data_IF_310045878879
#
_entry.id   IF_310045878879
#
_cell.length_a   1.000
_cell.length_b   1.000
_cell.length_c   1.000
_cell.angle_alpha   90.00
_cell.angle_beta   90.00
_cell.angle_gamma   90.00
#
_symmetry.space_group_name_H-M   'P 1'
#
loop_
_entity.id
_entity.type
_entity.pdbx_description
1 polymer ?
#
# COMPACT_ATOMS: atom_id res chain seq x y z
N UNK A 1 3.99 12.00 26.05
CA UNK A 1 3.42 12.97 24.82
C UNK A 1 2.78 12.05 24.43
N UNK A 2 1.40 11.84 24.30
CA UNK A 2 0.16 11.53 23.84
C UNK A 2 0.22 12.32 22.18
N UNK A 3 -0.16 11.07 21.47
CA UNK A 3 -0.58 10.89 19.96
C UNK A 3 -2.66 11.84 19.77
N UNK A 4 -2.43 12.66 19.00
CA UNK A 4 -3.58 14.10 18.79
C UNK A 4 -4.63 13.06 18.73
N UNK A 5 -4.82 11.49 17.83
CA UNK A 5 -6.02 11.10 17.76
C UNK A 5 -6.58 10.49 19.19
N UNK A 6 -5.83 10.50 20.41
CA UNK A 6 -6.35 10.34 21.20
C UNK A 6 -6.54 11.06 22.20
N UNK A 7 -6.82 12.11 21.97
CA UNK A 7 -7.10 13.69 22.70
C UNK A 7 -8.88 14.14 22.42
N UNK A 8 -9.40 14.60 23.26
CA UNK A 8 -10.58 15.23 22.88
C UNK A 8 -10.58 16.57 22.17
N UNK A 9 -11.01 17.09 21.35
CA UNK A 9 -10.79 18.52 20.40
C UNK A 9 -10.80 19.53 21.88
N UNK A 10 -9.14 20.72 21.55
CA UNK A 10 -9.18 21.25 22.43
C UNK A 10 -7.24 22.11 21.96
N UNK A 11 -7.32 23.02 23.08
CA UNK A 11 -6.32 23.16 22.70
C UNK A 11 -5.22 22.73 22.77
N UNK A 12 -4.88 21.43 23.53
CA UNK A 12 -3.57 20.28 23.11
C UNK A 12 -3.91 19.52 22.50
N UNK A 13 -4.95 19.09 21.72
CA UNK A 13 -5.29 18.55 20.45
C UNK A 13 -4.82 19.48 19.04
N UNK A 14 -5.08 20.56 19.36
CA UNK A 14 -4.85 21.27 18.30
C UNK A 14 -3.61 21.84 18.20
N UNK A 15 -2.29 21.91 19.38
CA UNK A 15 -1.23 21.99 19.18
C UNK A 15 -0.60 20.56 18.68
N UNK A 16 -1.19 19.41 19.48
CA UNK A 16 -0.56 17.75 18.74
C UNK A 16 -0.38 17.71 17.22
N UNK A 17 -2.03 18.44 16.82
CA UNK A 17 -2.35 17.82 15.21
C UNK A 17 -0.86 18.48 14.46
N UNK A 18 -1.12 20.22 15.03
CA UNK A 18 -0.41 20.94 14.83
C UNK A 18 1.26 20.53 13.56
N UNK A 19 1.90 19.60 14.58
CA UNK A 19 3.19 18.38 14.65
C UNK A 19 3.01 17.86 13.35
N UNK A 20 2.09 17.47 12.48
CA UNK A 20 1.50 16.93 11.25
C UNK A 20 0.80 17.69 10.37
N UNK A 21 0.86 19.14 10.41
CA UNK A 21 0.24 20.54 9.36
C UNK A 21 0.63 19.96 8.53
N UNK A 22 2.11 19.85 8.10
CA UNK A 22 2.58 19.66 6.65
C UNK A 22 2.36 18.38 6.11
N UNK A 23 1.81 17.23 6.78
CA UNK A 23 1.72 16.17 6.50
C UNK A 23 0.60 16.43 5.77
N UNK A 24 0.35 15.72 4.35
CA UNK A 24 -0.85 15.35 3.16
C UNK A 24 -0.53 16.63 2.58
N UNK A 25 -0.03 17.48 2.39
CA UNK A 25 0.31 18.73 2.08
C UNK A 25 0.18 18.65 0.33
N UNK A 26 -0.37 19.58 -0.60
CA UNK A 26 0.05 18.87 -2.23
C UNK A 26 1.68 18.75 -2.31
N UNK A 27 2.86 19.56 -1.86
CA UNK A 27 4.36 19.61 -1.81
C UNK A 27 4.73 17.99 -1.12
N UNK A 28 3.98 17.78 -0.31
CA UNK A 28 4.11 16.58 0.86
C UNK A 28 3.77 15.33 -0.54
N UNK A 29 2.65 15.58 -0.76
CA UNK A 29 2.32 14.29 -1.30
C UNK A 29 2.62 13.73 -2.78
N UNK A 30 3.37 15.17 -3.72
CA UNK A 30 3.78 14.96 -4.71
C UNK A 30 5.69 14.80 -4.49
N UNK A 31 6.16 15.14 -3.71
CA UNK A 31 7.19 15.00 -3.42
C UNK A 31 8.11 13.88 -2.56
N UNK A 32 7.05 13.10 -1.69
CA UNK A 32 7.68 12.19 -0.85
C UNK A 32 6.28 10.95 -1.11
N UNK A 33 5.32 11.19 -0.93
CA UNK A 33 4.07 10.01 -0.64
C UNK A 33 4.13 9.75 -2.24
N UNK A 34 3.78 10.43 -3.27
CA UNK A 34 3.88 9.86 -4.33
C UNK A 34 4.98 9.00 -5.07
N UNK A 35 6.53 8.76 -4.82
CA UNK A 35 7.40 8.14 -5.43
C UNK A 35 7.29 6.77 -4.55
N UNK A 36 6.98 6.81 -3.13
CA UNK A 36 6.59 5.83 -2.31
C UNK A 36 5.33 4.94 -2.65
N UNK A 37 4.01 5.73 -2.58
CA UNK A 37 2.79 4.85 -3.45
C UNK A 37 3.53 4.17 -4.93
N UNK A 38 4.05 5.03 -5.56
CA UNK A 38 4.12 4.45 -7.41
C UNK A 38 5.17 2.92 -6.84
N UNK A 39 5.94 2.60 -5.65
CA UNK A 39 6.06 1.18 -5.56
C UNK A 39 5.57 0.52 -5.44
N UNK A 40 4.36 0.97 -4.39
CA UNK A 40 3.03 -0.35 -4.60
C UNK A 40 2.26 -0.77 -5.58
N UNK A 41 2.09 0.75 -6.33
CA UNK A 41 1.09 0.34 -7.37
C UNK A 41 1.66 -0.53 -8.64
N UNK A 42 3.05 -0.58 -8.83
CA UNK A 42 3.91 -1.55 -9.47
C UNK A 42 3.58 -2.90 -9.28
N UNK A 43 3.37 -2.99 -7.65
CA UNK A 43 3.19 -4.43 -7.39
C UNK A 43 1.63 -4.86 -7.63
N UNK A 44 1.21 -3.66 -7.49
CA UNK A 44 -0.37 -4.02 -7.73
C UNK A 44 -0.74 -4.41 -9.28
N UNK A 45 -0.18 -3.47 -9.86
CA UNK A 45 0.25 -3.89 -11.31
C UNK A 45 0.71 -5.39 -11.59
N UNK A 46 1.83 -5.64 -11.13
CA UNK A 46 2.40 -7.02 -11.56
C UNK A 46 1.21 -7.81 -11.13
N UNK A 47 0.55 -8.63 -9.45
CA UNK A 47 0.00 -9.16 -9.52
C UNK A 47 -1.48 -9.36 -10.33
N UNK A 48 -1.82 -8.16 -10.82
CA UNK A 48 -3.31 -8.13 -11.60
C UNK A 48 -3.27 -8.49 -12.96
N UNK A 49 -1.95 -7.86 -13.72
CA UNK A 49 -1.84 -8.88 -15.14
C UNK A 49 -1.35 -10.34 -14.88
N UNK A 50 -0.60 -10.91 -13.79
CA UNK A 50 -0.85 -12.60 -13.94
C UNK A 50 -2.00 -12.82 -13.05
N UNK A 51 -2.60 -12.43 -12.31
CA UNK A 51 -4.34 -12.87 -12.20
C UNK A 51 -5.09 -12.65 -13.32
N UNK A 52 -5.05 -11.68 -14.21
CA UNK A 52 -5.72 -11.62 -15.26
C UNK A 52 -5.75 -12.69 -16.09
N UNK A 53 -4.07 -13.08 -16.69
CA UNK A 53 -3.43 -14.02 -17.39
C UNK A 53 -4.07 -15.51 -17.07
N UNK A 54 -4.31 -15.46 -15.29
CA UNK A 54 -4.57 -17.20 -14.74
C UNK A 54 -6.30 -17.01 -15.05
N UNK A 55 -6.72 -16.01 -14.82
CA UNK A 55 -8.30 -16.28 -14.95
C UNK A 55 -8.53 -16.18 -16.61
N UNK A 56 -7.63 -16.48 -17.45
CA UNK A 56 -8.39 -16.61 -18.94
C UNK A 56 -9.76 -15.85 -19.49
N UNK A 57 -9.48 -14.72 -19.16
CA UNK A 57 -10.87 -14.10 -19.63
C UNK A 57 -11.87 -14.16 -18.27
N UNK A 58 -11.83 -15.27 -17.43
CA UNK A 58 -12.68 -14.93 -16.24
C UNK A 58 -12.82 -13.72 -15.57
N UNK A 59 -13.99 -13.20 -14.77
CA UNK A 59 -13.74 -12.22 -14.07
C UNK A 59 -13.03 -13.23 -12.32
N UNK A 60 -12.41 -12.07 -11.94
CA UNK A 60 -11.36 -12.67 -10.55
C UNK A 60 -12.19 -11.23 -9.24
N UNK A 61 -12.05 -11.59 -7.85
CA UNK A 61 -12.39 -10.73 -7.27
C UNK A 61 -10.88 -9.61 -6.86
N UNK A 62 -11.45 -8.56 -7.49
CA UNK A 62 -10.45 -6.98 -7.23
C UNK A 62 -10.23 -6.40 -5.73
N UNK A 63 -11.38 -6.97 -5.11
CA UNK A 63 -11.66 -6.18 -3.75
C UNK A 63 -10.31 -6.66 -3.27
N UNK A 64 -9.77 -7.74 -3.01
CA UNK A 64 -8.58 -7.97 -1.45
C UNK A 64 -7.56 -7.52 -2.30
N UNK A 65 -7.48 -7.21 -3.99
CA UNK A 65 -6.50 -7.27 -4.34
C UNK A 65 -6.18 -5.29 -4.17
N UNK A 66 -7.16 -5.21 -4.52
CA UNK A 66 -7.17 -3.08 -4.33
C UNK A 66 -7.09 -3.00 -2.70
N UNK A 67 -7.28 -3.53 -1.88
CA UNK A 67 -7.36 -3.59 -0.14
C UNK A 67 -6.30 -4.03 0.22
N UNK A 68 -5.52 -4.57 -0.30
CA UNK A 68 -3.65 -5.03 0.13
C UNK A 68 -2.85 -4.36 -0.70
N UNK A 69 -3.16 -3.24 -1.81
CA UNK A 69 -2.24 -2.63 -2.33
C UNK A 69 -2.21 -1.04 -1.60
N UNK A 70 -3.66 -0.68 -0.73
CA UNK A 70 -3.93 0.43 -0.59
C UNK A 70 -2.99 0.33 0.96
N UNK A 71 -3.20 -0.98 1.25
CA UNK A 71 -2.24 -0.92 2.72
C UNK A 71 -0.18 -1.29 2.63
N UNK A 72 -0.33 -1.80 1.81
CA UNK A 72 0.96 -1.71 0.75
C UNK A 72 1.63 -0.13 0.41
N UNK A 73 0.25 0.63 -0.22
CA UNK A 73 0.88 2.18 -0.32
C UNK A 73 0.61 2.89 1.38
N UNK A 74 -0.10 2.83 2.24
CA UNK A 74 0.69 3.07 3.64
C UNK A 74 1.66 2.80 4.09
N UNK A 75 1.86 1.67 4.06
CA UNK A 75 3.24 1.09 4.68
C UNK A 75 4.57 1.98 3.89
N UNK A 76 4.04 1.69 2.44
CA UNK A 76 5.54 2.72 1.63
C UNK A 76 5.90 3.90 1.82
N UNK A 77 4.20 4.20 2.13
CA UNK A 77 4.49 6.00 2.66
C UNK A 77 4.87 6.03 3.85
N UNK A 78 4.53 5.41 4.74
CA UNK A 78 4.34 5.70 6.20
C UNK A 78 5.90 5.13 6.80
N UNK A 79 6.52 4.05 6.41
CA UNK A 79 7.45 3.00 6.72
C UNK A 79 8.64 2.81 6.07
N UNK A 80 8.42 3.18 4.40
CA UNK A 80 9.55 2.98 3.59
C UNK A 80 9.91 1.71 3.90
N UNK A 81 11.02 1.23 3.78
CA UNK A 81 12.23 0.06 3.48
C UNK A 81 12.31 -0.46 5.42
N UNK A 82 11.50 0.73 6.35
CA UNK A 82 11.75 0.29 7.72
C UNK A 82 10.31 -1.18 8.25
N UNK A 83 9.67 -1.17 6.67
CA UNK A 83 8.51 -1.94 7.23
C UNK A 83 9.17 -3.01 6.16
N UNK A 84 9.11 -4.29 6.48
CA UNK A 84 10.16 -5.46 5.52
C UNK A 84 8.51 -6.25 5.07
N UNK A 85 7.84 -6.09 5.15
CA UNK A 85 6.40 -6.72 5.06
C UNK A 85 5.43 -6.12 3.80
N UNK A 86 4.81 -6.82 2.90
CA UNK A 86 3.66 -6.27 2.09
C UNK A 86 2.92 -7.21 1.53
N UNK A 87 1.95 -6.71 1.91
CA UNK A 87 0.92 -7.88 1.47
C UNK A 87 0.50 -8.74 0.51
N UNK A 88 0.96 -8.21 -0.86
CA UNK A 88 0.95 -8.13 -1.90
C UNK A 88 2.34 -9.20 -2.33
N UNK A 89 3.33 -9.10 -2.10
CA UNK A 89 4.34 -9.84 -2.30
C UNK A 89 4.19 -11.50 -2.39
N UNK A 90 3.68 -12.13 -0.84
CA UNK A 90 3.59 -12.68 -0.81
C UNK A 90 2.46 -14.08 -1.83
N UNK A 91 1.20 -13.22 -2.44
CA UNK A 91 0.52 -13.69 -3.31
C UNK A 91 1.17 -13.59 -5.04
N UNK A 92 2.34 -12.87 -5.23
CA UNK A 92 2.90 -12.70 -6.43
C UNK A 92 4.34 -14.17 -6.27
N UNK A 93 4.48 -14.73 -5.12
CA UNK A 93 5.12 -15.28 -5.45
C UNK A 93 4.07 -17.08 -5.11
N UNK A 94 3.55 -16.66 -4.76
CA UNK A 94 2.28 -17.62 -4.42
C UNK A 94 1.71 -18.32 -6.21
N UNK A 95 1.56 -16.93 -7.08
CA UNK A 95 1.18 -17.76 -8.38
C UNK A 95 2.30 -17.81 -8.84
N UNK A 96 3.59 -17.05 -9.10
CA UNK A 96 4.86 -17.70 -9.73
C UNK A 96 4.68 -19.11 -9.36
N UNK A 97 4.51 -19.93 -7.86
CA UNK A 97 5.04 -20.62 -8.08
C UNK A 97 3.69 -22.26 -8.57
N UNK A 98 2.59 -21.60 -8.87
CA UNK A 98 1.76 -22.54 -10.02
C UNK A 98 2.40 -22.20 -11.37
N UNK A 99 2.92 -21.21 -11.94
CA UNK A 99 3.60 -21.35 -12.91
C UNK A 99 4.93 -22.27 -13.28
N UNK A 100 5.49 -22.56 -12.14
CA UNK A 100 6.39 -23.18 -12.16
C UNK A 100 6.30 -24.78 -11.80
N UNK A 101 5.18 -25.28 -11.35
CA UNK A 101 4.60 -26.42 -11.39
C UNK A 101 4.07 -26.77 -12.48
N UNK A 102 3.57 -26.37 -13.94
CA UNK A 102 3.25 -26.53 -14.64
C UNK A 102 4.51 -26.23 -16.02
N UNK A 103 5.27 -27.67 -15.35
CA UNK A 103 6.49 -28.85 -16.58
C UNK A 103 5.50 -29.29 -17.20
N UNK A 104 5.31 -29.19 -18.44
CA UNK A 104 5.38 -30.16 -19.48
C UNK A 104 6.73 -31.08 -20.11
#
# INVERSE_FOLDING_TARGET
MSFHITLKTGPQWKIQRRLLQDLMTPPFLHKFAAPNVYKSVLRFLDLWKKKAELADGKPFSAERVVFCAALDAVFDFGFGDAATIRALNPQIEKIMSLFDSEDW
#
